data_IF_062915892416
#
_entry.id   IF_062915892416
#
_cell.length_a   1.000
_cell.length_b   1.000
_cell.length_c   1.000
_cell.angle_alpha   90.00
_cell.angle_beta   90.00
_cell.angle_gamma   90.00
#
_symmetry.space_group_name_H-M   'P 1'
#
loop_
_entity.id
_entity.type
_entity.pdbx_description
1 polymer ?
#
# COMPACT_ATOMS: atom_id res chain seq x y z
N UNK A 1 -3.84 -22.50 5.38
CA UNK A 1 -3.21 -21.03 4.96
C UNK A 1 -3.61 -19.60 6.16
N UNK A 2 -5.24 -19.93 5.07
CA UNK A 2 -6.04 -18.49 6.22
C UNK A 2 -6.00 -18.78 7.67
N UNK A 3 -6.57 -20.13 7.99
CA UNK A 3 -6.47 -20.36 9.35
C UNK A 3 -5.06 -20.16 10.40
N UNK A 4 -4.03 -20.70 9.97
CA UNK A 4 -2.85 -20.06 10.45
C UNK A 4 -2.24 -18.35 10.49
N UNK A 5 -2.95 -18.07 9.21
CA UNK A 5 -2.80 -16.66 9.31
C UNK A 5 -3.22 -15.98 10.43
N UNK A 6 -4.96 -15.72 10.48
CA UNK A 6 -5.93 -15.42 11.52
C UNK A 6 -5.16 -15.88 12.77
N UNK A 7 -4.84 -17.13 13.22
CA UNK A 7 -4.10 -17.65 14.60
C UNK A 7 -3.37 -16.85 14.88
N UNK A 8 -2.23 -16.23 14.02
CA UNK A 8 -1.05 -15.65 14.40
C UNK A 8 -1.42 -14.24 14.41
N UNK A 9 -2.34 -13.84 14.06
CA UNK A 9 -3.24 -12.36 13.70
C UNK A 9 -3.77 -12.62 15.50
N UNK A 10 -3.95 -13.37 15.53
CA UNK A 10 -4.79 -13.86 17.39
C UNK A 10 -3.71 -13.29 17.79
N UNK A 11 -3.06 -14.10 17.66
CA UNK A 11 -1.75 -13.90 18.94
C UNK A 11 -0.90 -12.94 18.87
N UNK A 12 -0.90 -12.37 18.08
CA UNK A 12 -0.05 -11.19 17.93
C UNK A 12 -0.97 -9.75 18.02
N UNK A 13 -2.04 -10.40 18.51
CA UNK A 13 -2.86 -8.78 18.76
C UNK A 13 -2.73 -8.43 19.73
N UNK A 14 -1.97 -8.26 21.11
CA UNK A 14 -1.50 -7.64 21.99
C UNK A 14 -0.58 -6.56 21.57
N UNK A 15 0.84 -7.60 20.85
CA UNK A 15 1.70 -6.51 20.63
C UNK A 15 1.19 -5.34 19.60
N UNK A 16 0.33 -5.76 19.27
CA UNK A 16 -0.18 -4.88 17.73
C UNK A 16 -0.39 -3.73 18.34
N UNK A 17 -1.40 -3.89 19.04
CA UNK A 17 -2.37 -3.02 19.84
C UNK A 17 -1.51 -2.29 20.36
N UNK A 18 -0.44 -2.46 21.28
CA UNK A 18 0.70 -1.45 22.39
C UNK A 18 1.32 -1.19 21.32
N UNK A 19 1.38 -1.68 20.24
CA UNK A 19 2.59 -0.72 19.03
C UNK A 19 2.03 0.36 18.73
N UNK A 20 0.30 0.40 18.07
CA UNK A 20 -0.29 0.81 17.31
C UNK A 20 -1.21 2.14 18.30
N UNK A 21 -1.21 1.47 19.80
CA UNK A 21 -2.48 2.75 19.90
C UNK A 21 -1.67 3.34 21.61
N UNK A 22 -0.24 2.86 21.73
CA UNK A 22 0.17 2.72 23.25
C UNK A 22 -0.71 2.39 24.54
N UNK A 23 -1.82 1.65 23.85
CA UNK A 23 -2.70 0.92 24.84
C UNK A 23 -2.53 -0.54 25.27
N UNK A 24 -3.06 -1.21 26.46
CA UNK A 24 -2.92 -2.53 27.14
C UNK A 24 -4.68 -2.39 27.15
N UNK A 25 -5.22 -2.21 26.24
CA UNK A 25 -7.05 -2.24 26.54
C UNK A 25 -7.34 -3.76 25.34
N UNK A 26 -7.34 -4.63 26.00
CA UNK A 26 -7.77 -5.64 25.62
C UNK A 26 -9.37 -5.70 24.45
N UNK A 27 -10.14 -4.92 24.76
CA UNK A 27 -11.04 -4.84 23.77
C UNK A 27 -10.77 -4.02 22.67
N UNK A 28 -9.77 -2.88 22.32
CA UNK A 28 -8.83 -2.33 21.52
C UNK A 28 -8.30 -3.49 20.41
N UNK A 29 -7.44 -3.97 21.13
CA UNK A 29 -6.93 -4.93 21.18
C UNK A 29 -7.80 -6.15 19.71
N UNK A 30 -8.86 -6.12 21.01
CA UNK A 30 -9.86 -7.10 19.51
C UNK A 30 -10.70 -6.51 18.61
N UNK A 31 -11.09 -5.04 18.76
CA UNK A 31 -11.53 -4.49 17.40
C UNK A 31 -10.38 -4.86 16.51
N UNK A 32 -9.13 -4.16 16.69
CA UNK A 32 -8.12 -4.13 15.76
C UNK A 32 -7.23 -5.67 15.11
N UNK A 33 -7.71 -6.87 16.00
CA UNK A 33 -8.12 -8.05 15.05
C UNK A 33 -8.99 -8.38 14.28
N UNK A 34 -10.38 -8.11 14.86
CA UNK A 34 -11.16 -8.60 13.89
C UNK A 34 -11.04 -7.06 12.53
N UNK A 35 -10.73 -5.89 12.59
CA UNK A 35 -10.82 -5.33 11.20
C UNK A 35 -9.24 -6.41 10.26
N UNK A 36 -8.66 -6.73 10.69
CA UNK A 36 -7.20 -7.13 10.35
C UNK A 36 -7.48 -8.42 9.70
N UNK A 37 -8.73 -9.32 10.60
CA UNK A 37 -9.19 -10.81 9.92
C UNK A 37 -10.00 -10.25 8.55
N UNK A 38 -10.80 -9.59 9.00
CA UNK A 38 -11.72 -9.08 7.85
C UNK A 38 -11.16 -8.58 6.69
N UNK A 39 -10.08 -7.24 6.47
CA UNK A 39 -9.46 -7.15 5.57
C UNK A 39 -8.90 -7.89 4.63
N UNK A 40 -8.02 -9.15 5.24
CA UNK A 40 -7.28 -10.02 5.16
C UNK A 40 -8.49 -11.10 4.24
N UNK A 41 -9.54 -11.40 4.84
CA UNK A 41 -10.95 -12.04 4.22
C UNK A 41 -11.23 -11.13 3.09
N UNK A 42 -11.35 -10.15 2.92
CA UNK A 42 -11.67 -9.24 1.15
C UNK A 42 -10.27 -9.14 0.38
N UNK A 43 -8.75 -9.51 0.31
CA UNK A 43 -7.96 -9.00 0.35
C UNK A 43 -8.34 -10.47 -0.52
N UNK A 44 -8.04 -11.73 0.05
CA UNK A 44 -8.34 -12.95 -0.54
C UNK A 44 -9.63 -13.34 -1.66
N UNK A 45 -10.43 -12.89 -1.02
CA UNK A 45 -12.13 -12.81 -1.97
C UNK A 45 -11.77 -12.21 -3.21
N UNK A 46 -11.34 -10.90 -3.20
CA UNK A 46 -10.56 -10.05 -4.71
C UNK A 46 -9.47 -10.52 -5.03
N UNK A 47 -8.14 -11.71 -4.47
CA UNK A 47 -7.29 -12.32 -5.43
C UNK A 47 -7.97 -13.28 -6.30
N UNK A 48 -9.04 -14.00 -5.63
CA UNK A 48 -9.89 -14.70 -6.26
C UNK A 48 -10.30 -14.30 -7.67
N UNK A 49 -11.79 -13.21 -7.82
CA UNK A 49 -12.10 -12.84 -8.72
C UNK A 49 -11.28 -12.27 -9.46
N UNK A 50 -10.03 -11.71 -8.88
CA UNK A 50 -9.25 -11.11 -10.18
C UNK A 50 -7.97 -12.32 -10.91
N UNK A 51 -7.83 -13.78 -10.62
CA UNK A 51 -7.43 -14.66 -10.81
C UNK A 51 -8.72 -15.26 -12.03
N UNK A 52 -9.62 -15.25 -11.83
CA UNK A 52 -10.60 -15.85 -12.82
C UNK A 52 -10.84 -15.12 -14.21
N UNK A 53 -10.15 -13.22 -13.97
CA UNK A 53 -10.68 -12.78 -14.77
C UNK A 53 -12.17 -12.15 -14.67
N UNK A 54 -12.79 -12.32 -13.16
CA UNK A 54 -13.67 -11.15 -13.88
C UNK A 54 -13.80 -10.34 -12.74
N UNK A 55 -13.86 -8.67 -13.57
CA UNK A 55 -13.31 -8.00 -13.01
C UNK A 55 -14.60 -7.38 -12.80
N UNK A 56 -15.95 -7.18 -13.03
CA UNK A 56 -17.18 -6.98 -12.43
C UNK A 56 -17.07 -7.52 -11.24
N UNK A 57 -16.79 -8.64 -10.70
CA UNK A 57 -17.42 -9.23 -9.52
C UNK A 57 -16.51 -8.56 -8.38
N UNK A 58 -15.49 -8.53 -8.89
CA UNK A 58 -14.17 -7.71 -8.36
C UNK A 58 -14.30 -6.22 -7.94
N UNK A 59 -14.90 -4.86 -8.87
CA UNK A 59 -15.38 -4.56 -8.33
C UNK A 59 -16.11 -4.36 -8.04
N UNK A 60 -17.59 -4.79 -7.77
CA UNK A 60 -18.64 -4.93 -7.14
C UNK A 60 -18.30 -5.49 -5.44
N UNK A 61 -17.50 -6.28 -5.16
CA UNK A 61 -16.69 -6.42 -4.02
C UNK A 61 -15.99 -5.40 -3.21
N UNK A 62 -14.81 -4.80 -4.33
CA UNK A 62 -14.22 -3.64 -3.52
C UNK A 62 -15.01 -2.76 -3.24
N UNK A 63 -15.90 -1.85 -4.07
CA UNK A 63 -16.50 -1.14 -3.79
C UNK A 63 -17.57 -1.40 -2.15
N UNK A 64 -18.62 -2.83 -2.36
CA UNK A 64 -19.35 -3.14 -1.11
C UNK A 64 -18.41 -2.86 -0.17
N UNK A 65 -17.01 -4.08 -0.17
CA UNK A 65 -16.28 -3.71 1.24
C UNK A 65 -15.11 -2.42 1.73
N UNK A 66 -14.90 -2.11 0.84
CA UNK A 66 -13.72 -1.10 0.86
C UNK A 66 -14.20 0.38 1.44
N UNK A 67 -15.40 0.68 0.47
CA UNK A 67 -15.95 1.79 0.50
C UNK A 67 -17.55 1.55 1.32
N UNK A 68 -18.48 0.88 0.34
CA UNK A 68 -19.83 1.20 1.29
C UNK A 68 -20.24 1.16 2.47
N UNK A 69 -19.44 -0.32 3.04
CA UNK A 69 -19.74 -0.79 4.36
C UNK A 69 -18.75 -0.52 5.44
N UNK A 70 -17.86 -0.04 5.32
CA UNK A 70 -17.04 1.05 6.41
C UNK A 70 -17.93 2.34 6.05
N UNK A 71 -18.28 3.05 5.32
CA UNK A 71 -19.20 4.47 5.79
C UNK A 71 -20.25 4.22 6.02
N UNK A 72 -21.06 3.13 5.86
CA UNK A 72 -22.00 3.13 6.27
C UNK A 72 -22.20 2.23 7.93
N UNK A 73 -21.33 1.82 8.01
CA UNK A 73 -20.82 1.20 9.06
C UNK A 73 -20.70 2.52 10.30
N UNK A 74 -19.34 3.46 9.72
CA UNK A 74 -19.32 5.01 10.43
C UNK A 74 -21.03 5.92 10.85
N UNK A 75 -21.66 5.68 9.63
CA UNK A 75 -22.94 6.62 9.47
C UNK A 75 -23.71 6.10 10.38
N UNK A 76 -23.86 4.86 10.66
CA UNK A 76 -24.92 4.22 11.60
C UNK A 76 -24.09 4.77 13.30
N UNK A 77 -22.92 4.90 13.45
CA UNK A 77 -22.75 4.59 14.87
C UNK A 77 -22.32 5.93 15.07
N UNK A 78 -22.16 6.98 14.32
CA UNK A 78 -22.78 8.85 14.18
C UNK A 78 -24.25 8.70 14.42
N UNK A 79 -24.99 8.73 13.80
CA UNK A 79 -26.45 8.62 13.74
C UNK A 79 -27.02 8.03 15.30
N UNK A 80 -26.48 6.81 15.46
CA UNK A 80 -27.14 6.41 17.11
C UNK A 80 -27.09 7.03 18.46
N UNK A 81 -26.26 8.24 18.14
CA UNK A 81 -25.60 8.94 19.23
C UNK A 81 -24.71 8.63 20.73
N UNK A 82 -23.37 7.86 20.15
CA UNK A 82 -22.32 7.38 20.89
C UNK A 82 -21.62 8.65 21.27
N UNK A 83 -22.22 9.94 21.60
CA UNK A 83 -21.78 11.06 22.27
C UNK A 83 -20.78 10.68 23.14
N UNK A 84 -19.98 9.73 23.72
CA UNK A 84 -19.28 9.31 24.41
C UNK A 84 -17.89 10.45 24.41
N UNK A 85 -17.70 11.38 24.92
CA UNK A 85 -16.51 12.66 25.06
C UNK A 85 -15.31 11.74 25.20
N UNK A 86 -15.16 10.27 24.68
CA UNK A 86 -13.78 9.57 24.87
C UNK A 86 -13.76 9.13 23.14
N UNK A 87 -12.93 9.75 22.93
CA UNK A 87 -12.43 9.42 21.12
C UNK A 87 -12.05 7.77 21.24
N UNK A 88 -11.29 7.76 22.12
CA UNK A 88 -11.16 6.14 21.92
C UNK A 88 -12.42 4.67 22.25
N UNK A 89 -13.36 5.36 22.51
CA UNK A 89 -14.32 4.41 22.73
C UNK A 89 -15.39 4.65 21.34
N UNK A 90 -15.71 6.08 20.53
CA UNK A 90 -15.97 5.98 19.33
C UNK A 90 -15.10 5.35 18.27
N UNK A 91 -13.27 5.46 18.56
CA UNK A 91 -12.87 4.38 17.11
C UNK A 91 -12.55 3.13 17.68
N UNK A 92 -12.63 2.56 18.91
CA UNK A 92 -13.43 1.24 18.82
C UNK A 92 -14.67 0.57 18.34
N UNK A 93 -16.02 1.18 18.15
CA UNK A 93 -17.03 1.17 17.75
C UNK A 93 -16.83 0.73 16.47
N UNK A 94 -15.98 2.03 15.85
CA UNK A 94 -15.75 2.20 14.31
C UNK A 94 -15.24 1.00 13.76
N UNK A 95 -13.93 0.89 14.61
CA UNK A 95 -13.36 -0.29 13.97
C UNK A 95 -14.03 -1.74 14.03
N UNK A 96 -14.90 -2.05 14.91
CA UNK A 96 -15.75 -2.95 15.29
C UNK A 96 -16.72 -3.32 14.43
N UNK A 97 -17.36 -2.36 13.87
CA UNK A 97 -18.43 -2.05 12.93
C UNK A 97 -18.18 -2.42 11.65
N UNK A 98 -16.78 -1.93 11.11
CA UNK A 98 -16.08 -1.67 10.04
C UNK A 98 -15.50 -3.36 9.86
N UNK A 99 -15.11 -4.11 11.32
CA UNK A 99 -14.64 -5.51 11.05
C UNK A 99 -15.35 -6.09 10.90
N UNK A 100 -16.80 -6.27 11.71
CA UNK A 100 -18.21 -7.14 11.28
C UNK A 100 -18.76 -7.17 9.51
N UNK A 101 -18.74 -5.57 9.24
CA UNK A 101 -19.33 -5.37 8.27
C UNK A 101 -18.58 -6.25 6.78
N UNK A 102 -17.52 -6.11 7.21
CA UNK A 102 -15.99 -6.36 6.35
C UNK A 102 -15.72 -7.92 6.48
N UNK A 103 -16.40 -8.75 7.90
CA UNK A 103 -16.01 -10.11 7.78
C UNK A 103 -17.27 -10.48 7.44
N UNK A 104 -18.31 -10.06 6.75
CA UNK A 104 -19.28 -11.29 5.37
C UNK A 104 -18.25 -11.56 4.56
N UNK A 105 -17.20 -10.98 4.16
CA UNK A 105 -16.34 -11.94 3.34
C UNK A 105 -15.80 -13.01 3.18
N UNK A 106 -15.86 -13.55 4.80
CA UNK A 106 -15.21 -14.85 5.07
C UNK A 106 -16.62 -15.83 5.04
N UNK A 107 -17.70 -15.41 5.20
CA UNK A 107 -18.60 -16.63 4.92
C UNK A 107 -18.84 -16.84 3.16
N UNK A 108 -18.35 -15.52 2.57
CA UNK A 108 -18.25 -16.44 0.82
C UNK A 108 -17.57 -17.07 0.69
N UNK A 109 -15.73 -16.61 1.22
CA UNK A 109 -14.75 -17.65 1.21
C UNK A 109 -15.08 -18.70 1.52
N UNK A 110 -15.99 -19.22 2.66
CA UNK A 110 -15.92 -20.39 3.41
C UNK A 110 -16.97 -20.79 2.11
N UNK A 111 -17.64 -20.38 1.71
CA UNK A 111 -18.45 -21.33 0.82
C UNK A 111 -17.63 -21.33 -0.59
N UNK A 112 -16.88 -20.47 -1.31
CA UNK A 112 -15.97 -20.67 -2.36
C UNK A 112 -15.18 -22.35 -2.50
N UNK A 113 -14.33 -22.12 -1.11
CA UNK A 113 -14.00 -23.28 -0.39
C UNK A 113 -14.12 -24.44 -0.09
N UNK A 114 -15.27 -24.83 0.30
CA UNK A 114 -15.99 -25.76 0.52
C UNK A 114 -16.57 -26.70 -0.68
N UNK A 115 -17.23 -25.36 -1.80
CA UNK A 115 -17.10 -26.22 -3.58
C UNK A 115 -15.61 -26.67 -3.83
N UNK A 116 -14.45 -25.22 -3.29
CA UNK A 116 -13.83 -25.80 -4.43
C UNK A 116 -13.01 -27.40 -3.93
N UNK A 117 -12.63 -27.86 -2.54
CA UNK A 117 -12.42 -28.66 -1.34
C UNK A 117 -13.15 -29.94 -2.22
N UNK A 118 -14.33 -30.01 -2.52
CA UNK A 118 -14.70 -31.33 -3.40
C UNK A 118 -14.11 -31.68 -4.76
N UNK A 119 -13.33 -31.35 -5.13
CA UNK A 119 -12.69 -31.64 -6.29
C UNK A 119 -11.22 -31.25 -6.63
N UNK A 120 -10.55 -31.62 -5.35
CA UNK A 120 -9.00 -31.34 -5.47
C UNK A 120 -8.47 -32.09 -4.19
N UNK A 121 -7.60 -32.89 -4.57
CA UNK A 121 -6.43 -34.01 -4.07
C UNK A 121 -5.85 -33.30 -2.84
N UNK A 122 -5.73 -33.95 -2.01
CA UNK A 122 -4.87 -33.65 -1.30
C UNK A 122 -3.47 -33.12 -1.52
N UNK A 123 -2.46 -33.80 -2.44
CA UNK A 123 -1.46 -34.03 -2.85
C UNK A 123 -1.04 -32.46 -3.83
N UNK A 124 -2.21 -32.09 -4.77
CA UNK A 124 -2.12 -30.55 -5.42
C UNK A 124 -2.24 -29.82 -4.73
N UNK A 125 -2.92 -29.42 -3.23
CA UNK A 125 -3.45 -28.33 -2.35
C UNK A 125 -2.04 -28.54 -1.94
N UNK A 126 -1.42 -29.49 -1.47
CA UNK A 126 0.23 -29.47 -0.72
C UNK A 126 0.66 -28.68 -2.13
N UNK A 127 0.73 -29.37 -3.09
CA UNK A 127 1.66 -28.29 -4.32
C UNK A 127 1.16 -26.78 -4.83
N UNK A 128 0.11 -26.78 -4.99
CA UNK A 128 -0.27 -25.71 -4.81
C UNK A 128 -0.26 -24.58 -3.64
N UNK A 129 -0.31 -24.95 -2.44
CA UNK A 129 0.08 -24.61 -1.40
C UNK A 129 1.89 -23.75 -1.11
N UNK A 130 2.54 -24.99 -1.87
CA UNK A 130 4.28 -24.89 -1.82
C UNK A 130 4.15 -23.99 -2.73
N UNK A 131 3.78 -23.66 -3.96
CA UNK A 131 4.00 -22.66 -5.03
C UNK A 131 3.59 -21.46 -4.50
N UNK A 132 2.56 -21.48 -3.87
CA UNK A 132 1.81 -19.85 -3.46
C UNK A 132 2.74 -19.37 -2.73
N UNK A 133 3.52 -20.44 -1.17
CA UNK A 133 4.24 -19.85 -1.02
C UNK A 133 5.39 -19.37 -1.14
N UNK A 134 6.30 -20.25 -2.27
CA UNK A 134 7.57 -19.51 -2.82
C UNK A 134 7.43 -18.10 -3.37
N UNK A 135 6.53 -18.59 -4.26
CA UNK A 135 5.97 -16.97 -4.90
C UNK A 135 5.69 -15.88 -4.10
N UNK A 136 5.03 -16.41 -2.96
CA UNK A 136 4.34 -14.95 -2.04
C UNK A 136 5.38 -14.27 -0.90
N UNK A 137 5.94 -15.28 -0.40
CA UNK A 137 7.20 -15.27 0.72
C UNK A 137 8.23 -13.70 0.45
N UNK A 138 8.98 -14.59 -0.68
CA UNK A 138 9.22 -13.24 -1.23
C UNK A 138 8.77 -11.95 -1.12
N UNK A 139 8.19 -11.83 -1.64
CA UNK A 139 7.00 -10.56 -1.56
C UNK A 139 6.84 -9.68 -0.50
N UNK A 140 6.57 -10.34 0.26
CA UNK A 140 5.91 -10.10 1.42
C UNK A 140 7.05 -9.32 2.27
N UNK A 141 8.47 -9.36 1.57
CA UNK A 141 9.15 -8.23 2.38
C UNK A 141 9.17 -7.14 1.67
N UNK A 142 9.34 -6.74 0.22
CA UNK A 142 8.95 -6.04 0.11
C UNK A 142 7.14 -4.75 0.76
N UNK A 143 6.21 -5.70 0.76
CA UNK A 143 4.94 -5.30 1.35
C UNK A 143 5.18 -4.49 2.34
N UNK A 144 6.62 -4.93 3.24
CA UNK A 144 6.51 -4.79 4.77
C UNK A 144 7.42 -3.67 5.03
N UNK A 145 8.22 -3.26 3.90
CA UNK A 145 9.49 -2.39 3.61
C UNK A 145 8.83 -1.19 2.86
N UNK A 146 7.77 -1.50 2.41
CA UNK A 146 7.17 -0.21 1.51
C UNK A 146 6.54 0.86 2.21
N UNK A 147 5.76 0.53 3.33
CA UNK A 147 5.27 1.50 4.21
C UNK A 147 6.38 1.90 5.49
N UNK A 148 7.47 1.55 5.59
CA UNK A 148 8.46 2.36 6.22
C UNK A 148 9.38 3.39 5.77
N UNK A 149 9.62 2.87 4.17
CA UNK A 149 9.79 3.75 3.25
C UNK A 149 9.23 5.42 3.25
N UNK A 150 7.52 4.44 3.22
CA UNK A 150 6.56 6.12 3.65
C UNK A 150 6.39 6.60 4.46
N UNK A 151 6.49 6.07 5.76
CA UNK A 151 6.34 6.58 7.05
C UNK A 151 8.01 7.42 7.44
N UNK A 152 8.89 6.74 6.86
CA UNK A 152 10.33 7.10 7.54
C UNK A 152 10.31 8.26 7.98
N UNK A 153 9.84 9.95 6.97
CA UNK A 153 10.07 11.63 7.16
C UNK A 153 8.75 11.80 8.51
N UNK A 154 7.42 11.23 8.38
CA UNK A 154 6.70 11.51 9.25
C UNK A 154 7.60 11.12 10.68
N UNK A 155 8.10 9.36 10.72
CA UNK A 155 8.16 9.06 11.77
C UNK A 155 9.71 9.90 12.12
N UNK A 156 10.30 9.76 11.95
CA UNK A 156 11.76 10.57 12.09
C UNK A 156 11.30 12.23 12.95
N UNK A 157 10.61 12.79 11.60
CA UNK A 157 10.15 14.29 12.00
C UNK A 157 9.55 14.32 13.79
N UNK A 158 9.01 13.57 14.08
CA UNK A 158 8.41 13.56 15.26
C UNK A 158 9.59 13.17 16.41
N UNK A 159 10.42 12.27 16.06
CA UNK A 159 12.06 12.13 16.95
C UNK A 159 12.10 12.87 17.17
N UNK A 160 12.66 14.10 16.28
CA UNK A 160 13.77 15.25 16.35
C UNK A 160 12.94 16.51 16.49
N UNK A 161 11.33 16.43 17.39
CA UNK A 161 10.44 17.57 17.58
C UNK A 161 9.64 18.26 16.94
N UNK A 162 10.00 17.81 15.55
CA UNK A 162 9.15 18.72 14.28
C UNK A 162 7.27 18.04 14.29
N UNK A 163 6.83 18.38 15.68
CA UNK A 163 5.58 17.84 15.30
C UNK A 163 4.46 18.00 14.68
N UNK A 164 4.56 19.56 14.26
CA UNK A 164 3.42 20.19 13.21
C UNK A 164 4.24 19.60 11.98
N UNK A 165 5.50 19.29 11.47
CA UNK A 165 5.84 18.95 10.24
C UNK A 165 5.32 17.91 9.79
N UNK A 166 5.66 17.06 10.84
CA UNK A 166 5.38 15.43 10.88
C UNK A 166 3.58 15.11 10.73
N UNK A 167 2.95 16.30 10.83
CA UNK A 167 1.30 16.39 10.29
C UNK A 167 1.48 16.67 9.21
N UNK A 168 2.43 17.95 8.62
CA UNK A 168 2.22 18.36 7.09
C UNK A 168 2.80 16.81 6.70
N UNK A 169 3.79 16.72 6.62
CA UNK A 169 4.36 15.34 5.88
C UNK A 169 3.33 14.44 5.65
N UNK A 170 3.09 14.09 6.99
CA UNK A 170 1.94 12.73 6.70
C UNK A 170 1.05 13.29 5.62
N UNK A 171 0.00 14.22 6.00
CA UNK A 171 -0.85 14.36 4.58
C UNK A 171 -0.04 14.90 3.43
N UNK A 172 1.00 15.19 2.76
CA UNK A 172 1.73 15.16 1.91
C UNK A 172 1.68 14.00 1.45
N UNK A 173 2.03 12.66 2.05
CA UNK A 173 2.74 11.50 1.86
C UNK A 173 0.90 10.63 1.25
N UNK A 174 -0.44 11.43 1.25
CA UNK A 174 -1.31 11.23 0.94
C UNK A 174 -1.69 11.44 -0.87
N UNK A 175 -0.77 11.99 -0.98
CA UNK A 175 -0.47 12.74 -2.37
C UNK A 175 0.11 10.94 -3.34
N UNK A 176 0.95 10.98 -2.37
CA UNK A 176 2.31 9.51 -3.20
C UNK A 176 0.92 8.72 -2.72
N UNK A 177 -0.41 8.21 -2.26
CA UNK A 177 -0.98 7.05 -2.00
C UNK A 177 -1.91 7.07 -3.67
N UNK A 178 -2.34 8.59 -3.85
CA UNK A 178 -3.33 8.50 -4.99
C UNK A 178 -2.32 8.25 -6.33
N UNK A 179 -1.11 7.85 -6.28
CA UNK A 179 -0.39 6.96 -7.32
C UNK A 179 -0.56 5.69 -7.15
N UNK A 180 -0.85 5.00 -6.04
CA UNK A 180 -1.23 4.06 -5.71
C UNK A 180 -2.65 3.68 -6.27
N UNK A 181 -3.01 4.43 -6.15
CA UNK A 181 -4.37 3.73 -6.75
C UNK A 181 -4.52 3.79 -8.06
N UNK A 182 -4.04 4.79 -9.06
CA UNK A 182 -3.77 4.83 -10.57
C UNK A 182 -3.15 3.63 -10.55
N UNK A 183 -1.88 3.00 -9.76
CA UNK A 183 -1.68 1.48 -9.91
C UNK A 183 -2.08 0.95 -9.91
N UNK A 184 -3.46 0.77 -8.68
CA UNK A 184 -3.89 -0.51 -8.99
C UNK A 184 -5.02 -0.48 -9.55
N UNK A 185 -5.57 0.32 -10.35
CA UNK A 185 -6.63 0.43 -11.43
C UNK A 185 -5.90 -0.04 -12.72
N UNK A 186 -4.29 0.22 -12.31
CA UNK A 186 -3.80 -0.62 -14.07
C UNK A 186 -3.20 -1.48 -14.08
N UNK A 187 -2.94 -2.13 -12.70
CA UNK A 187 -2.13 -3.16 -12.08
C UNK A 187 -3.04 -4.51 -12.28
N UNK A 188 -4.23 -4.02 -11.94
CA UNK A 188 -5.52 -4.89 -11.71
C UNK A 188 -5.90 -5.75 -13.06
N UNK A 189 -5.93 -4.95 -14.22
CA UNK A 189 -5.85 -5.73 -15.79
C UNK A 189 -4.42 -6.23 -16.08
N UNK A 190 -3.46 -5.11 -15.87
CA UNK A 190 -2.12 -5.35 -15.98
C UNK A 190 -1.65 -6.96 -16.09
N UNK A 191 -1.33 -6.57 -14.81
CA UNK A 191 -1.09 -8.61 -14.05
C UNK A 191 -1.19 -9.63 -14.99
N UNK A 192 -2.62 -9.80 -14.87
CA UNK A 192 -3.21 -11.04 -15.69
C UNK A 192 -2.89 -11.42 -17.39
N UNK A 193 -3.03 -9.79 -17.93
CA UNK A 193 -3.04 -9.58 -19.13
C UNK A 193 -1.65 -10.26 -19.76
N UNK A 194 -0.55 -9.82 -18.74
CA UNK A 194 0.74 -9.41 -19.00
C UNK A 194 1.24 -10.63 -19.13
N UNK A 195 0.77 -11.65 -17.87
CA UNK A 195 0.71 -13.07 -17.25
C UNK A 195 0.66 -13.80 -18.27
N UNK A 196 -0.36 -13.95 -18.74
CA UNK A 196 -1.28 -14.42 -20.14
C UNK A 196 -0.36 -14.50 -21.70
N UNK A 197 -0.10 -13.45 -21.75
CA UNK A 197 0.48 -13.26 -22.85
C UNK A 197 2.37 -13.99 -22.68
N UNK A 198 3.13 -13.55 -21.70
CA UNK A 198 4.06 -14.16 -21.68
C UNK A 198 4.14 -16.01 -21.63
N UNK A 199 3.15 -16.73 -20.99
CA UNK A 199 2.42 -17.95 -21.36
C UNK A 199 2.26 -18.22 -22.62
N UNK A 200 2.24 -17.77 -23.47
CA UNK A 200 1.82 -18.10 -25.09
C UNK A 200 2.99 -17.77 -25.90
N UNK A 201 4.12 -17.48 -25.46
CA UNK A 201 5.56 -16.76 -26.34
C UNK A 201 5.29 -15.70 -27.48
N UNK A 202 4.09 -14.83 -27.42
CA UNK A 202 3.79 -13.79 -27.27
C UNK A 202 4.93 -12.20 -27.29
N UNK A 203 5.89 -12.86 -26.47
CA UNK A 203 6.71 -11.96 -25.73
C UNK A 203 7.14 -10.97 -26.18
N UNK A 204 7.50 -10.76 -27.69
CA UNK A 204 7.44 -9.53 -28.52
C UNK A 204 6.20 -8.65 -28.64
N UNK A 205 5.15 -8.60 -28.81
CA UNK A 205 4.30 -7.83 -28.72
C UNK A 205 4.29 -7.00 -27.45
N UNK A 206 4.48 -7.51 -25.94
CA UNK A 206 4.25 -6.68 -25.26
C UNK A 206 5.20 -5.82 -24.99
N UNK A 207 6.92 -5.62 -25.34
CA UNK A 207 7.74 -4.51 -25.52
C UNK A 207 7.11 -3.34 -25.96
N UNK A 208 6.93 -3.44 -27.19
CA UNK A 208 6.56 -1.97 -27.64
C UNK A 208 5.66 -1.36 -27.00
N UNK A 209 4.21 -2.20 -26.27
CA UNK A 209 3.59 -1.60 -25.74
C UNK A 209 3.97 -1.43 -24.46
N UNK A 210 4.47 -1.99 -23.58
CA UNK A 210 5.34 -1.39 -21.87
C UNK A 210 6.20 -0.09 -22.13
N UNK A 211 6.60 0.03 -23.35
CA UNK A 211 7.49 0.91 -24.28
C UNK A 211 7.17 2.26 -24.09
N UNK A 212 5.73 2.70 -25.06
CA UNK A 212 5.01 3.14 -25.02
C UNK A 212 4.05 3.94 -23.73
N UNK A 213 3.72 3.28 -22.85
CA UNK A 213 3.27 3.01 -21.50
C UNK A 213 4.19 3.72 -20.68
N UNK A 214 5.28 3.28 -20.65
CA UNK A 214 6.35 3.60 -20.13
C UNK A 214 6.56 5.47 -20.12
N UNK A 215 6.76 6.00 -21.60
CA UNK A 215 6.80 7.41 -22.00
C UNK A 215 5.38 7.93 -21.46
N UNK A 216 4.65 7.53 -21.61
CA UNK A 216 3.09 8.12 -20.93
C UNK A 216 3.23 8.43 -19.68
N UNK A 217 3.38 7.10 -19.03
CA UNK A 217 3.26 7.23 -17.51
C UNK A 217 4.48 8.41 -16.93
N UNK A 218 5.95 8.48 -17.47
CA UNK A 218 7.03 9.26 -17.46
C UNK A 218 6.51 10.86 -17.69
N UNK A 219 6.10 11.49 -18.85
CA UNK A 219 5.47 12.31 -18.74
C UNK A 219 4.50 12.97 -18.35
N UNK A 220 3.52 12.16 -18.09
CA UNK A 220 2.29 12.28 -17.07
C UNK A 220 2.79 13.05 -15.82
N UNK A 221 3.77 12.00 -15.49
CA UNK A 221 4.17 11.84 -13.28
C UNK A 221 4.72 13.14 -13.56
N UNK A 222 5.47 13.61 -14.43
CA UNK A 222 6.76 14.75 -14.23
C UNK A 222 5.82 16.15 -15.07
N UNK A 223 4.66 16.01 -15.62
CA UNK A 223 3.72 17.35 -15.43
C UNK A 223 3.08 17.39 -14.25
N UNK A 224 2.28 16.42 -13.79
CA UNK A 224 1.74 15.95 -12.43
C UNK A 224 2.72 17.03 -10.98
N UNK A 225 4.00 16.41 -11.67
CA UNK A 225 5.30 16.88 -10.33
C UNK A 225 5.17 18.56 -10.56
N UNK A 226 5.26 19.06 -11.68
CA UNK A 226 6.15 20.34 -11.78
C UNK A 226 4.63 20.91 -11.80
N UNK A 227 3.46 20.80 -11.36
CA UNK A 227 1.79 21.23 -10.85
C UNK A 227 1.78 21.41 -9.57
N UNK A 228 2.30 20.44 -9.20
CA UNK A 228 2.00 20.12 -8.11
C UNK A 228 3.05 21.13 -7.08
N UNK A 229 4.43 21.31 -7.08
CA UNK A 229 5.37 22.04 -6.90
C UNK A 229 4.92 23.83 -7.28
N UNK A 230 4.37 23.82 -8.42
CA UNK A 230 4.23 25.33 -8.51
C UNK A 230 2.85 25.58 -8.00
N UNK A 231 1.90 24.64 -7.61
CA UNK A 231 0.71 25.13 -6.86
C UNK A 231 0.60 24.78 -5.32
N UNK A 232 1.66 24.40 -4.70
CA UNK A 232 1.33 23.39 -3.41
C UNK A 232 1.30 24.55 -2.14
N UNK A 233 1.70 26.19 -2.44
CA UNK A 233 1.19 26.84 -1.39
C UNK A 233 -0.72 26.75 -1.71
N UNK A 234 -1.20 26.87 -2.74
CA UNK A 234 -2.93 26.78 -3.01
C UNK A 234 -3.48 25.22 -2.88
N UNK A 235 -2.40 24.33 -2.69
CA UNK A 235 -3.01 23.10 -2.44
C UNK A 235 -3.01 22.85 -1.00
N UNK A 236 -1.68 23.38 -0.10
CA UNK A 236 -1.83 23.36 0.93
C UNK A 236 -3.08 24.34 1.52
N UNK A 237 -3.00 25.77 1.96
CA UNK A 237 -3.91 26.54 2.19
C UNK A 237 -5.43 25.73 1.45
N UNK A 238 -5.72 25.06 0.96
CA UNK A 238 -7.42 24.85 0.73
C UNK A 238 -6.85 23.49 1.61
N UNK A 239 -6.30 22.77 1.40
CA UNK A 239 -6.02 21.26 2.02
C UNK A 239 -6.27 20.87 3.89
N UNK A 240 -5.19 22.15 4.12
CA UNK A 240 -4.73 22.23 5.42
C UNK A 240 -5.50 23.51 6.85
N UNK A 241 -4.61 24.63 5.12
CA UNK A 241 -5.36 25.85 5.49
C UNK A 241 -4.51 26.22 5.56
N UNK A 242 -4.49 28.23 5.71
CA UNK A 242 -3.84 29.26 5.67
C UNK A 242 -2.82 29.18 6.71
N UNK A 243 -2.79 28.48 7.94
CA UNK A 243 -1.32 28.43 8.97
C UNK A 243 -0.09 27.82 8.42
N UNK A 244 -0.95 26.72 7.53
CA UNK A 244 0.36 25.75 6.97
C UNK A 244 0.62 26.16 5.82
N UNK A 245 0.73 27.10 5.25
CA UNK A 245 1.05 27.59 3.88
C UNK A 245 2.70 27.91 4.14
N UNK A 246 2.97 28.19 5.23
CA UNK A 246 4.96 27.96 5.26
C UNK A 246 5.67 26.94 5.39
N UNK A 247 4.60 25.82 5.15
CA UNK A 247 5.31 24.56 5.34
C UNK A 247 5.16 23.78 3.88
N UNK A 248 4.69 24.68 2.87
CA UNK A 248 4.72 24.58 1.40
C UNK A 248 5.87 23.87 0.53
N UNK A 249 6.37 24.53 1.34
CA UNK A 249 8.29 24.44 0.58
C UNK A 249 8.90 23.06 1.01
N UNK A 250 8.60 22.34 2.23
CA UNK A 250 8.94 21.16 2.78
C UNK A 250 7.79 19.92 1.72
N UNK A 251 7.05 20.57 1.29
CA UNK A 251 6.01 19.89 0.50
C UNK A 251 6.89 19.40 -1.09
N UNK A 252 6.97 20.80 -1.46
CA UNK A 252 7.69 20.56 -2.69
C UNK A 252 8.66 20.14 -2.91
N UNK A 253 9.78 20.09 -1.94
CA UNK A 253 11.06 19.30 -1.56
C UNK A 253 10.42 17.71 -1.74
N UNK A 254 9.47 17.43 -1.25
CA UNK A 254 8.79 16.08 -0.61
C UNK A 254 8.44 15.35 -2.12
N UNK A 255 7.51 16.19 -3.53
CA UNK A 255 7.21 16.20 -4.30
C UNK A 255 8.13 15.54 -5.76
N UNK A 256 9.22 15.90 -5.54
CA UNK A 256 10.49 15.73 -6.36
C UNK A 256 10.85 14.71 -6.95
N UNK A 257 10.45 13.28 -5.52
CA UNK A 257 10.65 11.78 -6.03
C UNK A 257 9.24 11.56 -6.49
N UNK A 258 8.28 12.26 -6.77
CA UNK A 258 6.98 11.42 -7.14
C UNK A 258 6.67 10.88 -8.71
N UNK A 259 7.89 11.29 -9.78
CA UNK A 259 7.56 10.60 -11.05
C UNK A 259 8.34 9.37 -10.70
N UNK A 260 9.03 9.09 -9.99
CA UNK A 260 9.93 8.17 -9.84
C UNK A 260 9.17 7.29 -9.01
N UNK A 261 8.47 7.41 -7.91
CA UNK A 261 7.91 6.88 -7.30
C UNK A 261 6.18 6.18 -8.13
N UNK A 262 5.90 6.85 -8.59
CA UNK A 262 4.95 6.58 -9.76
C UNK A 262 4.97 5.98 -10.76
N UNK A 263 6.34 6.10 -11.32
CA UNK A 263 6.70 4.88 -12.19
C UNK A 263 6.63 3.67 -11.58
N UNK A 264 7.91 3.56 -10.69
CA UNK A 264 7.49 2.13 -9.94
C UNK A 264 6.47 2.01 -9.43
N UNK A 265 5.20 2.73 -8.56
CA UNK A 265 4.18 1.71 -8.19
C UNK A 265 3.13 1.13 -9.82
N UNK A 266 2.80 2.04 -11.08
CA UNK A 266 2.16 1.47 -11.93
C UNK A 266 3.07 -0.01 -12.71
N UNK A 267 4.24 0.26 -12.37
CA UNK A 267 4.79 -0.97 -13.43
C UNK A 267 5.24 -2.32 -11.99
N UNK A 268 5.27 -2.33 -11.02
CA UNK A 268 5.35 -2.94 -10.08
C UNK A 268 4.76 -4.19 -10.15
N UNK A 269 3.44 -4.24 -10.83
CA UNK A 269 2.42 -5.27 -10.99
C UNK A 269 2.76 -6.28 -12.67
N UNK A 270 3.40 -4.92 -13.22
CA UNK A 270 3.67 -5.58 -14.91
C UNK A 270 5.26 -6.96 -14.08
N UNK A 271 6.32 -6.24 -13.51
CA UNK A 271 7.48 -6.70 -13.52
C UNK A 271 6.97 -8.19 -12.11
N UNK A 272 5.92 -7.83 -11.52
CA UNK A 272 5.96 -9.49 -10.79
C UNK A 272 4.93 -10.26 -12.02
N UNK A 273 4.05 -9.84 -12.49
CA UNK A 273 3.73 -10.77 -13.78
C UNK A 273 4.92 -11.34 -14.87
N UNK A 274 5.96 -10.66 -14.77
CA UNK A 274 7.00 -11.27 -15.57
C UNK A 274 7.80 -12.54 -15.00
N UNK A 275 8.03 -12.10 -14.20
CA UNK A 275 9.37 -12.74 -13.06
C UNK A 275 8.18 -13.70 -11.95
N UNK A 276 9.02 -14.47 -12.07
CA UNK A 276 9.01 -15.65 -11.17
C UNK A 276 9.40 -15.10 -9.38
N UNK A 277 11.14 -14.39 -9.82
CA UNK A 277 11.82 -13.62 -8.74
C UNK A 277 11.13 -12.67 -8.29
N UNK A 278 11.62 -12.58 -6.58
CA UNK A 278 10.69 -11.11 -6.26
C UNK A 278 11.61 -9.86 -6.58
N UNK A 279 11.60 -9.36 -7.83
CA UNK A 279 12.37 -8.42 -8.14
C UNK A 279 12.59 -7.01 -7.46
N UNK A 280 11.12 -6.71 -7.30
CA UNK A 280 10.55 -5.72 -6.23
C UNK A 280 10.70 -5.69 -5.75
N UNK A 281 10.62 -6.80 -4.62
CA UNK A 281 11.58 -7.14 -3.15
C UNK A 281 12.73 -7.10 -2.70
N UNK A 282 13.62 -7.10 -4.10
CA UNK A 282 14.95 -7.08 -3.84
C UNK A 282 15.12 -5.31 -4.05
N UNK A 283 14.84 -5.02 -5.32
CA UNK A 283 14.73 -3.12 -5.56
C UNK A 283 14.05 -2.26 -4.36
N UNK A 284 13.26 -2.47 -3.59
CA UNK A 284 12.71 -2.19 -2.63
C UNK A 284 13.72 -2.02 -1.09
N UNK A 285 14.29 -3.62 -1.01
CA UNK A 285 15.60 -3.63 0.42
C UNK A 285 16.76 -3.09 -0.40
N UNK A 286 17.11 -2.68 -1.52
CA UNK A 286 18.01 -2.02 -2.22
C UNK A 286 18.24 -0.21 -1.74
N UNK A 287 16.17 0.40 -2.12
CA UNK A 287 16.42 1.47 -2.21
C UNK A 287 16.00 1.82 -0.25
N UNK A 288 15.57 1.27 0.51
CA UNK A 288 15.43 0.86 1.88
C UNK A 288 17.00 1.32 2.56
N UNK A 289 18.20 0.13 2.02
CA UNK A 289 19.11 0.44 2.47
C UNK A 289 20.05 2.41 1.71
N UNK A 290 19.74 2.34 0.59
CA UNK A 290 20.29 3.62 0.22
C UNK A 290 19.39 4.69 1.02
N UNK A 291 18.47 4.64 1.72
CA UNK A 291 17.47 5.83 2.21
C UNK A 291 18.62 5.82 3.80
N UNK A 292 19.14 4.49 4.03
CA UNK A 292 19.60 4.71 5.42
C UNK A 292 20.71 5.55 4.89
N UNK A 293 21.80 5.06 4.77
CA UNK A 293 22.96 5.43 3.79
C UNK A 293 22.97 6.88 4.15
N UNK A 294 22.41 7.11 2.64
CA UNK A 294 22.07 8.63 2.33
C UNK A 294 21.68 9.57 3.95
N UNK A 295 20.77 8.91 4.54
CA UNK A 295 20.37 9.75 5.68
C UNK A 295 21.56 9.89 7.01
N UNK A 296 22.50 8.51 7.02
CA UNK A 296 23.47 8.63 8.10
C UNK A 296 24.75 9.36 7.23
N UNK A 297 25.12 9.41 5.92
CA UNK A 297 25.91 9.90 5.37
C UNK A 297 25.75 11.65 5.25
N UNK A 298 24.67 12.34 5.28
CA UNK A 298 24.31 13.10 5.09
C UNK A 298 23.93 13.97 6.44
N UNK A 299 23.84 13.34 7.36
CA UNK A 299 24.02 13.53 8.97
C UNK A 299 25.34 13.88 9.38
N UNK A 300 26.31 12.95 9.20
CA UNK A 300 27.80 13.19 9.09
C UNK A 300 28.03 14.38 9.05
N UNK A 301 27.64 15.15 7.65
CA UNK A 301 28.10 16.09 7.26
C UNK A 301 27.13 17.36 7.62
N UNK A 302 26.50 16.97 8.90
CA UNK A 302 25.75 18.51 9.47
C UNK A 302 24.41 18.70 8.67
N UNK A 303 24.51 18.40 7.86
CA UNK A 303 23.44 19.02 6.80
C UNK A 303 21.92 19.33 7.84
N UNK A 304 21.14 20.09 7.49
CA UNK A 304 19.96 20.30 8.01
C UNK A 304 18.94 19.47 8.55
N UNK A 305 18.56 18.59 9.91
CA UNK A 305 18.04 17.53 10.24
C UNK A 305 16.78 16.92 9.52
N UNK A 306 15.81 17.70 9.24
CA UNK A 306 14.64 17.75 8.60
C UNK A 306 14.91 17.26 7.16
N UNK A 307 15.70 18.31 6.63
CA UNK A 307 15.88 18.47 5.15
C UNK A 307 17.01 16.83 4.55
N UNK A 308 17.56 16.01 5.72
CA UNK A 308 17.92 14.92 5.43
C UNK A 308 17.23 13.63 5.50
N UNK A 309 16.15 13.84 6.12
CA UNK A 309 15.26 13.39 6.61
C UNK A 309 14.42 13.09 5.45
N UNK A 310 13.70 14.25 4.20
CA UNK A 310 13.26 14.35 3.21
C UNK A 310 13.87 13.84 2.38
N UNK A 311 15.23 14.02 2.08
CA UNK A 311 16.12 13.99 0.69
C UNK A 311 16.41 12.35 0.98
N UNK A 312 16.06 11.86 2.21
CA UNK A 312 16.75 10.56 2.24
C UNK A 312 15.73 9.61 1.26
N UNK A 313 14.24 9.96 1.82
CA UNK A 313 12.93 9.47 1.36
C UNK A 313 13.36 9.27 -0.51
N UNK A 314 13.38 10.66 -0.67
CA UNK A 314 13.23 11.08 -1.94
C UNK A 314 14.62 10.59 -2.94
N UNK A 315 15.76 10.20 -2.07
CA UNK A 315 16.49 8.99 -2.95
C UNK A 315 16.17 7.67 -2.77
N UNK A 316 15.23 7.39 -1.90
CA UNK A 316 14.90 5.81 -1.78
C UNK A 316 13.91 5.91 -3.37
N UNK A 317 13.49 6.58 -3.23
CA UNK A 317 12.47 6.70 -4.38
C UNK A 317 12.67 6.76 -5.94
N UNK A 318 13.83 7.82 -5.95
CA UNK A 318 14.83 7.79 -6.66
C UNK A 318 15.32 6.50 -7.47
N UNK A 319 15.88 5.86 -6.65
CA UNK A 319 16.73 4.76 -6.35
C UNK A 319 15.44 3.53 -6.98
N UNK A 320 14.64 3.48 -6.55
CA UNK A 320 13.09 2.82 -6.87
C UNK A 320 13.01 2.66 -8.50
N UNK A 321 12.53 3.56 -8.65
CA UNK A 321 11.87 4.31 -10.15
C UNK A 321 12.83 4.08 -11.10
N UNK A 322 14.30 4.20 -11.01
CA UNK A 322 15.51 3.91 -11.73
C UNK A 322 15.78 2.67 -11.97
N UNK A 323 15.71 1.66 -10.92
CA UNK A 323 15.55 0.29 -11.01
C UNK A 323 14.45 -0.30 -11.82
N UNK A 324 13.38 0.13 -11.29
CA UNK A 324 12.08 -0.37 -12.40
C UNK A 324 12.61 -0.09 -13.65
N UNK A 325 13.00 1.33 -13.89
CA UNK A 325 13.19 1.67 -15.27
C UNK A 325 14.09 0.57 -16.08
N UNK A 326 14.97 0.27 -15.59
CA UNK A 326 16.54 -0.34 -15.81
C UNK A 326 15.97 -1.61 -15.93
N UNK A 327 15.49 -2.33 -15.26
CA UNK A 327 14.57 -3.74 -15.74
C UNK A 327 13.73 -3.54 -16.28
N UNK A 328 12.92 -3.07 -16.93
CA UNK A 328 11.81 -2.94 -18.13
C UNK A 328 12.77 -2.74 -18.93
N UNK A 329 13.97 -1.58 -19.35
CA UNK A 329 14.53 -1.87 -20.64
C UNK A 329 14.64 -2.76 -20.75
N UNK A 330 15.41 -3.38 -20.27
CA UNK A 330 16.57 -5.00 -20.31
C UNK A 330 15.43 -6.31 -20.76
N UNK A 331 13.75 -5.78 -20.79
CA UNK A 331 13.21 -6.83 -20.84
C UNK A 331 12.24 -6.54 -22.29
#
# INVERSE_FOLDING_TARGET
ILAILLTLIFLLRNPIARFVFSSSDRSLSFAVYLLVASLFSVMLLNAWERGNLDFTRYNIFNFLFMALLPLASVSLLCYTRFATSNGKLLARHILVGIGIAQGLSILILAGITVRAFKYISPSELVTASRSILRYGVPRVVAVSLYPAVLLFPPWMSLKLGYKEVAGVISAGLMIFRMADVFSMAFGSVALPYVSRITSREEAGRLRPAIRSLSIYVIVFSVLLTITLIYFMPFVVRIWLGAKYVPYADILRILMVSLPFYFYYSVFRSVIDGLEFRAVNSKNLLESVVFMVLFFAVASFLRVNELLVVILSQNAAFMWLGAKTLQFLHNV
#
